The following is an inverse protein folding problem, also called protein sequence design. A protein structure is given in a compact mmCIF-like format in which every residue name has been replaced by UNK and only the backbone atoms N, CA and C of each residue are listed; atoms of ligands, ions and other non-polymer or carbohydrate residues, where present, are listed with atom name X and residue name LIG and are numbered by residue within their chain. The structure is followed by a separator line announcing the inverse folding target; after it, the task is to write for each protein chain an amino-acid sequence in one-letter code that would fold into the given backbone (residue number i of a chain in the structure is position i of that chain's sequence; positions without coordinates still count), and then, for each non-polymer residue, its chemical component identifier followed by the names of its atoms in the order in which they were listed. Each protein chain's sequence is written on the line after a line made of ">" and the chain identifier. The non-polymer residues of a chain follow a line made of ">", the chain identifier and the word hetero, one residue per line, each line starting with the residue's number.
data_IF_490072440203
#
_entry.id   IF_490072440203
#
_cell.length_a   1.000
_cell.length_b   1.000
_cell.length_c   1.000
_cell.angle_alpha   90.00
_cell.angle_beta   90.00
_cell.angle_gamma   90.00
#
_symmetry.space_group_name_H-M   'P 1'
#
loop_
_entity.id
_entity.type
_entity.pdbx_description
1 polymer ?
#
# COMPACT_ATOMS: atom_id res chain seq x y z
N UNK A 1 10.75 -25.40 -12.26
CA UNK A 1 10.28 -24.83 -10.80
C UNK A 1 10.99 -23.50 -10.47
N UNK A 2 9.89 -22.56 -10.92
CA UNK A 2 10.17 -21.19 -10.69
C UNK A 2 10.36 -20.85 -9.52
N UNK A 3 11.33 -20.55 -8.35
CA UNK A 3 11.36 -19.73 -7.40
C UNK A 3 10.83 -18.45 -7.10
N UNK A 4 9.70 -18.61 -6.92
CA UNK A 4 9.42 -16.82 -5.78
C UNK A 4 10.05 -16.80 -4.93
N UNK A 5 10.98 -15.92 -5.02
CA UNK A 5 11.63 -15.61 -3.71
C UNK A 5 10.93 -14.00 -3.16
N UNK A 6 9.39 -14.57 -2.69
CA UNK A 6 8.99 -13.35 -1.80
C UNK A 6 10.04 -12.83 -0.54
N UNK A 7 10.14 -11.49 -0.59
CA UNK A 7 10.80 -10.59 -0.04
C UNK A 7 9.92 -10.30 1.35
N UNK A 8 10.38 -11.12 2.15
CA UNK A 8 9.73 -11.19 3.50
C UNK A 8 9.32 -9.71 3.76
N UNK A 9 7.97 -9.38 4.27
CA UNK A 9 7.91 -8.07 5.40
C UNK A 9 7.87 -6.58 4.85
N UNK A 10 8.35 -6.30 4.21
CA UNK A 10 8.45 -4.87 3.20
C UNK A 10 7.06 -4.96 2.22
N UNK A 11 6.18 -4.16 3.08
CA UNK A 11 4.76 -3.27 2.40
C UNK A 11 5.51 -2.13 1.53
N UNK A 12 5.40 -1.78 0.31
CA UNK A 12 5.86 -0.40 -0.37
C UNK A 12 4.72 0.52 -0.09
N UNK A 13 5.04 1.16 1.15
CA UNK A 13 3.94 2.14 2.10
C UNK A 13 4.33 3.34 2.57
N UNK A 14 4.16 4.52 1.68
CA UNK A 14 3.78 5.69 2.06
C UNK A 14 5.45 6.73 2.80
N UNK A 15 6.50 6.19 3.40
CA UNK A 15 7.69 6.97 3.73
C UNK A 15 8.91 7.32 3.07
N UNK A 16 8.73 6.85 1.83
CA UNK A 16 10.14 7.35 0.81
C UNK A 16 9.82 8.12 -0.17
N UNK A 17 9.05 9.23 0.30
CA UNK A 17 8.33 10.08 -0.65
C UNK A 17 9.24 10.97 -1.59
N UNK A 18 11.02 10.74 -1.67
CA UNK A 18 11.59 11.50 -3.04
C UNK A 18 12.81 10.99 -3.66
N UNK A 19 12.98 9.52 -3.02
CA UNK A 19 13.74 8.96 -4.34
C UNK A 19 13.50 7.53 -4.81
N UNK A 20 12.44 7.69 -5.30
CA UNK A 20 11.53 6.00 -5.76
C UNK A 20 10.87 6.34 -7.26
N UNK A 21 11.22 7.63 -8.16
CA UNK A 21 11.25 7.90 -9.25
C UNK A 21 12.11 7.92 -10.13
N UNK A 22 13.56 7.86 -9.71
CA UNK A 22 15.05 7.82 -10.41
C UNK A 22 15.24 6.99 -10.69
N UNK A 23 14.84 5.65 -10.43
CA UNK A 23 14.72 4.13 -11.34
C UNK A 23 13.73 3.78 -12.39
N UNK A 24 13.98 4.01 -13.52
CA UNK A 24 12.97 3.93 -14.28
C UNK A 24 12.92 1.73 -14.65
N UNK A 25 12.30 1.65 -14.05
CA UNK A 25 11.64 0.08 -14.45
C UNK A 25 9.99 0.99 -15.69
N UNK A 26 10.23 0.97 -16.95
CA UNK A 26 8.76 1.10 -17.36
C UNK A 26 7.45 0.08 -17.57
N UNK A 27 7.02 0.81 -16.70
CA UNK A 27 6.06 -0.01 -15.88
C UNK A 27 4.82 0.04 -17.61
N UNK A 28 4.94 -1.14 -18.02
CA UNK A 28 4.60 -0.93 -19.07
C UNK A 28 3.22 -1.16 -19.29
N UNK A 29 1.94 -0.19 -18.80
CA UNK A 29 0.55 -0.52 -19.03
C UNK A 29 0.44 -1.26 -20.02
N UNK A 30 -0.75 -2.07 -19.38
CA UNK A 30 -1.09 -3.34 -19.91
C UNK A 30 -2.64 -2.94 -19.91
N UNK A 31 -2.91 -2.47 -21.39
CA UNK A 31 -4.16 -2.27 -21.66
C UNK A 31 -5.39 -3.32 -21.56
N UNK A 32 -6.01 -3.19 -21.28
CA UNK A 32 -7.10 -4.15 -21.26
C UNK A 32 -8.58 -4.15 -22.24
N UNK A 33 -8.30 -2.87 -22.21
CA UNK A 33 -9.41 -2.82 -23.57
C UNK A 33 -10.68 -2.68 -23.05
N UNK A 34 -10.92 -2.77 -22.26
CA UNK A 34 -12.05 -2.83 -21.14
C UNK A 34 -12.69 -1.45 -21.51
N UNK A 35 -13.95 -1.14 -21.43
CA UNK A 35 -14.61 -0.26 -21.65
C UNK A 35 -15.98 -0.06 -20.08
N UNK A 36 -15.80 0.42 -19.28
CA UNK A 36 -16.75 0.44 -18.11
C UNK A 36 -17.41 1.79 -18.14
N UNK A 37 -19.07 1.59 -18.32
CA UNK A 37 -19.92 2.78 -17.75
C UNK A 37 -20.30 3.00 -16.48
N UNK A 38 -19.66 4.40 -15.72
CA UNK A 38 -20.13 4.73 -14.20
C UNK A 38 -21.68 4.40 -14.30
N UNK A 39 -22.29 4.21 -12.85
CA UNK A 39 -23.68 3.86 -12.80
C UNK A 39 -24.10 5.74 -12.18
N UNK A 40 -25.51 5.55 -12.02
CA UNK A 40 -25.65 7.14 -11.34
C UNK A 40 -25.30 7.73 -10.51
N UNK A 41 -24.32 6.91 -9.38
CA UNK A 41 -23.89 7.38 -8.28
C UNK A 41 -22.39 7.69 -8.73
N UNK A 42 -22.01 7.64 -9.89
CA UNK A 42 -20.33 7.68 -9.94
C UNK A 42 -19.36 6.43 -9.66
N UNK A 43 -20.40 5.29 -9.41
CA UNK A 43 -19.12 4.00 -9.17
C UNK A 43 -18.87 3.42 -10.27
N UNK A 44 -17.59 2.56 -10.63
CA UNK A 44 -17.20 1.95 -11.65
C UNK A 44 -17.25 0.50 -10.77
N UNK A 45 -17.70 -0.54 -12.02
CA UNK A 45 -17.14 -1.62 -11.55
C UNK A 45 -16.08 -2.55 -11.80
N UNK A 46 -14.94 -2.71 -11.02
CA UNK A 46 -13.48 -3.44 -11.99
C UNK A 46 -14.44 -5.29 -12.26
N UNK A 47 -14.18 -5.13 -13.33
CA UNK A 47 -13.99 -6.69 -14.17
C UNK A 47 -13.54 -7.87 -13.41
N UNK A 48 -14.08 -9.20 -13.22
CA UNK A 48 -13.55 -10.12 -12.33
C UNK A 48 -12.09 -10.80 -12.52
N UNK A 49 -11.98 -10.37 -13.95
CA UNK A 49 -10.50 -10.80 -14.42
C UNK A 49 -9.54 -9.94 -13.14
N UNK A 50 -9.64 -8.91 -13.62
CA UNK A 50 -8.61 -7.90 -12.77
C UNK A 50 -8.60 -8.26 -11.27
N UNK A 51 -9.65 -8.16 -11.01
CA UNK A 51 -10.06 -8.77 -9.16
C UNK A 51 -9.32 -10.19 -8.83
N UNK A 52 -9.14 -10.87 -9.79
CA UNK A 52 -8.33 -12.31 -9.70
C UNK A 52 -6.82 -12.25 -10.19
N UNK A 53 -6.64 -11.43 -11.19
CA UNK A 53 -5.08 -10.87 -11.39
C UNK A 53 -4.38 -10.15 -10.32
N UNK A 54 -5.14 -9.38 -9.32
CA UNK A 54 -4.63 -8.06 -8.85
C UNK A 54 -5.04 -8.81 -7.01
N UNK A 55 -5.44 -10.33 -6.96
CA UNK A 55 -5.77 -11.02 -6.13
C UNK A 55 -6.85 -10.20 -4.89
N UNK A 56 -7.34 -9.24 -5.52
CA UNK A 56 -8.42 -8.45 -4.81
C UNK A 56 -9.99 -8.86 -4.24
N UNK A 57 -10.13 -9.37 -3.21
CA UNK A 57 -11.02 -9.82 -2.43
C UNK A 57 -12.72 -8.87 -2.24
N UNK A 58 -13.64 -9.54 -1.86
CA UNK A 58 -14.45 -8.97 -1.39
C UNK A 58 -14.77 -7.62 -0.20
N UNK A 59 -15.21 -6.77 -0.67
CA UNK A 59 -15.00 -5.41 0.33
C UNK A 59 -13.66 -5.47 0.76
N UNK A 60 -12.43 -5.86 0.28
CA UNK A 60 -10.92 -4.93 0.50
C UNK A 60 -10.92 -3.75 0.21
N UNK A 61 -10.62 -3.01 0.86
CA UNK A 61 -9.60 -1.34 0.43
C UNK A 61 -9.00 -1.29 -0.47
N UNK A 62 -9.44 -0.72 -1.19
CA UNK A 62 -8.37 -0.14 -2.32
C UNK A 62 -7.83 1.85 -1.99
N UNK A 63 -7.02 1.67 -2.51
CA UNK A 63 -6.27 3.19 -2.40
C UNK A 63 -6.70 3.84 -3.94
N UNK A 64 -6.88 5.06 -4.08
CA UNK A 64 -7.37 5.81 -5.51
C UNK A 64 -6.38 6.76 -5.45
N UNK A 65 -5.46 7.07 -6.61
CA UNK A 65 -3.98 7.90 -6.88
C UNK A 65 -5.15 8.84 -8.11
N UNK A 66 -4.49 9.92 -8.04
CA UNK A 66 -4.44 10.92 -9.11
C UNK A 66 -3.47 11.12 -9.53
N UNK A 67 -3.32 11.09 -11.25
CA UNK A 67 -1.89 11.70 -11.66
C UNK A 67 -2.44 11.92 -13.13
N UNK A 68 -1.88 13.37 -13.69
CA UNK A 68 -2.76 13.99 -14.77
C UNK A 68 -3.74 13.74 -15.11
N UNK A 69 -4.26 12.83 -16.53
CA UNK A 69 -5.48 12.15 -16.40
C UNK A 69 -5.65 10.86 -16.04
N UNK A 70 -5.16 10.42 -15.58
CA UNK A 70 -5.21 8.92 -14.73
C UNK A 70 -5.54 9.13 -13.58
N UNK A 71 -6.71 7.39 -13.02
CA UNK A 71 -6.90 7.41 -12.65
C UNK A 71 -5.99 5.92 -11.99
N UNK A 72 -5.08 5.97 -10.72
CA UNK A 72 -4.89 4.88 -10.20
C UNK A 72 -5.33 4.17 -9.21
N UNK A 73 -5.02 2.82 -9.39
CA UNK A 73 -5.95 1.66 -8.02
C UNK A 73 -4.82 0.75 -7.54
N UNK A 74 -4.56 0.59 -6.54
CA UNK A 74 -3.47 0.14 -5.52
C UNK A 74 -4.69 -0.44 -4.72
N UNK A 75 -3.93 -1.88 -4.01
CA UNK A 75 -4.89 -2.14 -2.88
C UNK A 75 -4.35 -1.74 -1.79
N UNK A 76 -5.22 -1.56 -0.77
CA UNK A 76 -4.58 -0.61 0.74
C UNK A 76 -4.10 -1.50 1.70
N UNK A 77 -2.40 -0.73 1.52
CA UNK A 77 -1.96 -1.99 2.55
C UNK A 77 -1.48 -0.75 3.62
N UNK A 78 -1.64 -0.88 4.79
CA UNK A 78 -1.31 -0.68 6.19
C UNK A 78 -0.29 -0.63 6.09
N UNK A 79 0.40 0.50 6.77
CA UNK A 79 1.80 0.23 6.70
C UNK A 79 2.60 1.73 7.84
N UNK A 80 3.47 1.46 8.64
CA UNK A 80 4.06 1.71 9.70
C UNK A 80 4.78 3.38 8.83
N UNK A 81 4.31 4.44 9.26
CA UNK A 81 4.32 6.12 8.97
C UNK A 81 6.22 6.30 9.39
N UNK A 82 6.86 5.23 9.00
CA UNK A 82 8.59 5.56 9.37
C UNK A 82 9.32 5.00 8.23
N UNK A 83 9.00 3.23 8.62
CA UNK A 83 9.46 2.15 7.66
C UNK A 83 8.92 1.47 6.72
N UNK A 84 7.48 2.17 6.78
CA UNK A 84 6.63 1.10 5.52
C UNK A 84 6.19 -0.47 6.26
N UNK A 85 6.92 -1.09 7.17
CA UNK A 85 6.46 -2.06 7.75
C UNK A 85 5.07 -2.61 7.95
N UNK A 86 4.62 -3.57 7.40
CA UNK A 86 2.99 -4.04 7.55
C UNK A 86 2.67 -4.48 8.83
N UNK A 87 3.75 -5.19 9.76
CA UNK A 87 3.33 -6.00 10.87
C UNK A 87 4.03 -5.18 12.25
N UNK A 88 2.95 -5.71 13.19
CA UNK A 88 3.44 -5.35 14.64
C UNK A 88 2.88 -3.47 14.72
N UNK A 89 1.60 -3.00 13.63
CA UNK A 89 1.02 -1.91 13.78
C UNK A 89 -0.02 -1.32 14.57
N UNK A 90 0.40 -0.61 15.72
CA UNK A 90 -0.56 -0.06 16.16
C UNK A 90 -0.80 1.69 15.73
N UNK A 91 -2.28 1.84 15.72
CA UNK A 91 -3.17 2.89 15.35
C UNK A 91 -2.53 4.21 16.44
N UNK A 92 -2.46 4.85 15.77
CA UNK A 92 -2.62 6.55 16.82
C UNK A 92 -2.94 7.42 16.10
N UNK A 93 -4.03 8.21 16.37
CA UNK A 93 -4.28 9.47 15.80
C UNK A 93 -4.38 9.34 14.37
N UNK A 94 -4.99 8.27 13.87
CA UNK A 94 -5.14 7.72 12.83
C UNK A 94 -3.96 7.96 11.63
N UNK A 95 -2.57 7.50 12.38
CA UNK A 95 -1.13 6.76 11.79
C UNK A 95 -1.20 5.55 12.40
N UNK A 96 -0.56 4.77 11.50
CA UNK A 96 -0.24 3.34 11.88
C UNK A 96 1.47 3.24 12.62
N UNK A 97 1.66 2.94 13.15
CA UNK A 97 3.07 2.86 13.71
C UNK A 97 3.31 1.38 14.22
N UNK A 98 4.56 1.17 13.97
CA UNK A 98 4.92 -0.45 14.33
C UNK A 98 5.54 -0.39 15.64
N UNK A 99 5.54 -1.45 16.19
CA UNK A 99 6.56 -1.35 17.20
C UNK A 99 7.59 -1.25 17.59
N UNK A 100 8.05 -1.43 16.56
CA UNK A 100 9.78 -1.28 16.34
C UNK A 100 9.80 0.14 16.36
N UNK A 101 8.96 1.10 15.81
CA UNK A 101 9.52 2.01 15.41
C UNK A 101 8.89 3.06 16.69
N UNK A 102 7.93 2.32 17.40
CA UNK A 102 7.81 2.91 18.92
C UNK A 102 8.76 2.65 20.05
N UNK A 103 9.29 1.86 19.53
CA UNK A 103 10.44 1.47 20.72
C UNK A 103 11.89 2.36 20.16
N UNK A 104 11.84 3.03 18.98
CA UNK A 104 13.31 3.19 18.87
C UNK A 104 13.00 4.97 19.40
N UNK A 105 11.38 5.44 18.92
CA UNK A 105 11.51 6.85 19.56
C UNK A 105 11.27 7.15 21.02
N UNK A 106 10.66 5.99 21.50
CA UNK A 106 10.95 6.02 23.10
C UNK A 106 12.17 6.04 23.45
N UNK A 107 12.67 5.35 23.04
CA UNK A 107 14.62 4.77 23.04
C UNK A 107 15.05 6.59 22.86
N UNK A 108 14.91 7.43 21.52
CA UNK A 108 15.35 8.65 21.22
C UNK A 108 15.01 9.97 22.17
N UNK A 109 13.59 9.44 22.57
CA UNK A 109 13.24 10.64 23.63
C UNK A 109 13.62 10.66 25.10
N UNK A 110 14.32 9.55 25.17
CA UNK A 110 15.02 8.96 26.59
C UNK A 110 13.42 8.43 27.65
N UNK A 111 12.36 7.53 27.07
CA UNK A 111 11.82 7.50 27.76
C UNK A 111 12.07 5.70 28.02
N UNK A 112 11.66 5.20 29.56
CA UNK A 112 11.85 3.62 29.57
C UNK A 112 10.53 2.86 29.13
N UNK A 113 10.62 2.08 28.49
CA UNK A 113 9.48 1.16 28.06
C UNK A 113 9.19 0.30 28.73
N UNK A 114 8.45 -0.19 30.18
CA UNK A 114 8.04 -1.30 30.34
C UNK A 114 7.11 -2.74 29.44
N UNK A 115 7.97 -3.20 28.80
CA UNK A 115 6.59 -4.22 28.04
C UNK A 115 6.06 -4.90 29.29
N UNK A 116 4.75 -5.13 29.19
CA UNK A 116 3.93 -6.10 29.77
C UNK A 116 3.20 -7.39 29.36
#
# INVERSE_FOLDING_TARGET
>A
MIYYNQPRGHCTGAHHKREYYSTREEYVMQSTGIVRKLDSLGRITLPMELRKSFDIGEREPLEIFTEEDKIIIKKYNPSDIFTGQCEDLIEYRGKKVSRDSIRELARIAGFKLTEE
#
